data_IF_176173989370
#
_entry.id   IF_176173989370
#
_cell.length_a   1.000
_cell.length_b   1.000
_cell.length_c   1.000
_cell.angle_alpha   90.00
_cell.angle_beta   90.00
_cell.angle_gamma   90.00
#
_symmetry.space_group_name_H-M   'P 1'
#
loop_
_entity.id
_entity.type
_entity.pdbx_description
1 polymer ?
#
# COMPACT_ATOMS: atom_id res chain seq x y z
N UNK A 1 -12.29 -11.17 -36.70
CA UNK A 1 -12.83 -11.04 -35.76
C UNK A 1 -11.81 -10.68 -34.70
N UNK A 2 -12.17 -9.58 -33.46
CA UNK A 2 -11.37 -9.07 -32.77
C UNK A 2 -11.31 -10.84 -31.75
N UNK A 3 -10.09 -11.20 -32.31
CA UNK A 3 -9.15 -11.97 -30.78
C UNK A 3 -9.92 -12.12 -29.34
N UNK A 4 -10.21 -12.69 -29.21
CA UNK A 4 -10.68 -13.08 -27.60
C UNK A 4 -9.65 -13.83 -27.67
N UNK A 5 -9.02 -13.38 -26.02
CA UNK A 5 -8.40 -13.46 -25.52
C UNK A 5 -9.22 -14.14 -24.00
N UNK A 6 -8.82 -15.38 -24.06
CA UNK A 6 -9.59 -16.17 -23.13
C UNK A 6 -8.77 -15.52 -21.54
N UNK A 7 -9.10 -15.64 -20.46
CA UNK A 7 -8.79 -14.91 -19.23
C UNK A 7 -8.91 -16.04 -18.15
N UNK A 8 -7.67 -16.62 -16.81
CA UNK A 8 -7.92 -17.31 -16.04
C UNK A 8 -7.65 -16.58 -15.24
N UNK A 9 -8.93 -16.31 -14.00
CA UNK A 9 -8.56 -15.83 -12.79
C UNK A 9 -9.11 -16.90 -11.62
N UNK A 10 -8.08 -16.88 -10.48
CA UNK A 10 -8.18 -17.43 -9.76
C UNK A 10 -8.36 -16.75 -7.90
N UNK A 11 -9.20 -16.84 -7.51
CA UNK A 11 -9.46 -16.31 -6.19
C UNK A 11 -8.84 -16.93 -5.14
N UNK A 12 -8.81 -16.28 -4.17
CA UNK A 12 -8.59 -16.36 -2.78
C UNK A 12 -7.32 -17.92 -2.64
N UNK A 13 -6.30 -17.67 -3.65
CA UNK A 13 -5.13 -19.00 -3.52
C UNK A 13 -4.44 -18.08 -2.23
N UNK A 14 -3.96 -19.23 -1.27
CA UNK A 14 -3.41 -18.82 -0.10
C UNK A 14 -1.92 -19.19 -0.94
N UNK A 15 -0.77 -17.58 -0.19
CA UNK A 15 0.32 -17.85 -0.28
C UNK A 15 1.37 -17.85 0.99
N UNK A 16 1.39 -18.64 1.48
CA UNK A 16 2.40 -19.17 3.07
C UNK A 16 3.75 -18.23 3.33
N UNK A 17 3.48 -17.87 3.91
CA UNK A 17 4.69 -17.06 4.53
C UNK A 17 5.80 -17.50 5.37
N UNK A 18 6.72 -16.91 5.33
CA UNK A 18 8.02 -17.72 6.27
C UNK A 18 7.32 -18.24 7.48
N UNK A 19 6.69 -17.56 8.30
CA UNK A 19 6.19 -17.51 9.43
C UNK A 19 5.11 -18.57 9.79
N UNK A 20 4.80 -19.45 8.44
CA UNK A 20 3.36 -20.13 8.33
C UNK A 20 2.21 -19.40 8.22
N UNK A 21 2.54 -18.47 8.41
CA UNK A 21 0.96 -17.30 7.75
C UNK A 21 0.49 -17.65 6.63
N UNK A 22 -0.64 -17.66 5.93
CA UNK A 22 -1.41 -17.69 5.05
C UNK A 22 -1.87 -16.16 4.61
N UNK A 23 -1.12 -15.72 3.60
CA UNK A 23 -2.08 -14.51 2.71
C UNK A 23 -2.68 -14.79 1.77
N UNK A 24 -4.01 -14.41 1.04
CA UNK A 24 -4.71 -14.28 0.17
C UNK A 24 -4.98 -13.50 -1.14
N UNK A 25 -4.59 -14.50 -1.94
CA UNK A 25 -4.38 -13.13 -3.02
C UNK A 25 -5.67 -13.99 -4.37
N UNK A 26 -5.69 -12.88 -5.10
CA UNK A 26 -6.19 -13.07 -6.80
C UNK A 26 -5.71 -12.99 -7.72
N UNK A 27 -5.14 -13.71 -8.56
CA UNK A 27 -4.45 -13.82 -9.70
C UNK A 27 -5.57 -13.82 -10.96
N UNK A 28 -4.84 -12.43 -12.02
CA UNK A 28 -5.84 -12.26 -13.09
C UNK A 28 -4.53 -12.85 -14.40
N UNK A 29 -5.09 -13.77 -15.12
CA UNK A 29 -3.85 -13.96 -16.34
C UNK A 29 -4.52 -14.58 -17.49
N UNK A 30 -3.73 -14.43 -18.85
CA UNK A 30 -4.38 -15.06 -19.83
C UNK A 30 -4.31 -16.64 -19.55
N UNK A 31 -5.52 -17.03 -20.39
CA UNK A 31 -5.63 -18.67 -20.70
C UNK A 31 -4.47 -19.59 -21.26
N UNK A 32 -3.43 -19.71 -20.88
CA UNK A 32 -2.71 -20.16 -21.96
C UNK A 32 -1.52 -20.55 -21.07
N UNK A 33 -0.21 -20.90 -21.45
CA UNK A 33 0.74 -21.40 -20.48
C UNK A 33 1.85 -21.22 -19.90
N UNK A 34 1.69 -19.50 -20.70
CA UNK A 34 2.98 -18.73 -20.20
C UNK A 34 4.35 -18.86 -20.80
N UNK A 35 5.06 -18.38 -19.88
CA UNK A 35 5.35 -17.59 -18.81
C UNK A 35 4.69 -16.34 -19.10
N UNK A 36 4.52 -15.42 -18.15
CA UNK A 36 3.98 -13.92 -18.15
C UNK A 36 4.81 -13.59 -17.47
N UNK A 37 5.39 -12.03 -17.75
CA UNK A 37 5.85 -11.06 -16.33
C UNK A 37 4.65 -10.48 -15.57
N UNK A 38 4.70 -11.03 -13.95
CA UNK A 38 3.94 -10.76 -13.06
C UNK A 38 3.80 -9.42 -12.37
N UNK A 39 2.39 -8.76 -12.31
CA UNK A 39 2.58 -7.35 -11.30
C UNK A 39 1.78 -7.77 -10.37
N UNK A 40 2.33 -7.55 -9.14
CA UNK A 40 2.09 -7.61 -7.94
C UNK A 40 1.66 -6.34 -7.27
N UNK A 41 0.70 -6.47 -6.61
CA UNK A 41 -0.28 -5.27 -5.58
C UNK A 41 -0.20 -6.08 -4.18
N UNK A 42 0.59 -5.81 -3.05
CA UNK A 42 -0.46 -5.70 -1.71
C UNK A 42 -1.15 -5.12 -1.31
N UNK A 43 -2.07 -5.55 -0.66
CA UNK A 43 -3.14 -4.48 -0.32
C UNK A 43 -4.10 -4.18 1.08
N UNK A 44 -4.06 -3.44 1.46
CA UNK A 44 -4.73 -3.57 3.14
C UNK A 44 -6.58 -3.38 3.10
N UNK A 45 -6.60 -3.53 1.93
CA UNK A 45 -8.07 -2.17 1.41
C UNK A 45 -8.62 -3.12 0.68
N UNK A 46 -9.01 -4.51 0.93
CA UNK A 46 -9.39 -5.37 0.38
C UNK A 46 -9.49 -5.74 -1.18
N UNK A 47 -8.84 -6.64 -1.52
CA UNK A 47 -7.77 -7.22 -2.88
C UNK A 47 -9.44 -7.58 -4.06
N UNK A 48 -10.42 -7.55 -3.40
CA UNK A 48 -11.74 -7.90 -4.44
C UNK A 48 -12.43 -6.32 -4.58
N UNK A 49 -12.30 -4.98 -3.98
CA UNK A 49 -12.45 -3.76 -4.17
C UNK A 49 -12.45 -2.78 -5.55
N UNK A 50 -13.01 -2.18 -5.81
CA UNK A 50 -13.00 -1.46 -7.35
C UNK A 50 -11.46 -0.48 -6.90
N UNK A 51 -11.36 -0.33 -5.67
CA UNK A 51 -9.95 0.88 -5.13
C UNK A 51 -8.69 0.00 -5.76
N UNK A 52 -8.70 -1.25 -5.68
CA UNK A 52 -7.48 -2.07 -6.08
C UNK A 52 -7.31 -1.91 -7.76
N UNK A 53 -8.70 -1.72 -8.80
CA UNK A 53 -8.46 -1.24 -10.18
C UNK A 53 -7.92 0.23 -10.36
N UNK A 54 -8.03 0.98 -9.54
CA UNK A 54 -7.97 2.45 -9.50
C UNK A 54 -6.74 2.62 -10.31
N UNK A 55 -6.14 2.21 -10.65
CA UNK A 55 -3.94 2.39 -10.75
C UNK A 55 -3.91 1.70 -11.45
N UNK A 56 -4.27 0.22 -11.93
CA UNK A 56 -4.61 -0.45 -13.32
C UNK A 56 -5.63 -1.77 -12.72
N UNK A 57 -6.37 -1.42 -14.26
CA UNK A 57 -7.63 -2.72 -14.72
C UNK A 57 -6.96 -4.21 -14.61
N UNK A 58 -6.89 -5.04 -14.07
CA UNK A 58 -6.11 -6.53 -14.09
C UNK A 58 -6.50 -7.02 -15.23
N UNK A 59 -7.37 -6.96 -15.43
CA UNK A 59 -8.59 -7.72 -16.88
C UNK A 59 -7.91 -7.37 -18.09
N UNK A 60 -7.71 -5.98 -18.10
CA UNK A 60 -6.74 -5.06 -19.21
C UNK A 60 -4.92 -5.37 -19.11
N UNK A 61 -4.68 -5.44 -18.39
CA UNK A 61 -2.64 -6.07 -17.95
C UNK A 61 -3.13 -7.62 -18.33
N UNK A 62 -3.70 -8.20 -17.71
CA UNK A 62 -4.27 -9.52 -18.45
C UNK A 62 -4.09 -9.93 -19.80
N UNK A 63 -5.03 -9.16 -20.49
CA UNK A 63 -4.95 -8.88 -22.01
C UNK A 63 -3.89 -8.55 -22.55
N UNK A 64 -3.27 -7.77 -21.93
CA UNK A 64 -1.67 -7.20 -22.57
C UNK A 64 -0.63 -8.37 -22.07
N UNK A 65 -0.70 -9.63 -21.68
CA UNK A 65 0.33 -10.82 -21.98
C UNK A 65 1.04 -10.18 -20.43
N UNK A 66 0.62 -9.78 -19.45
CA UNK A 66 0.68 -9.51 -18.20
C UNK A 66 0.12 -10.60 -16.96
N UNK A 67 0.66 -11.57 -16.11
CA UNK A 67 -0.31 -11.92 -14.40
C UNK A 67 -0.24 -11.25 -14.42
N UNK A 68 -1.40 -10.57 -13.10
CA UNK A 68 -1.38 -9.51 -11.92
C UNK A 68 -2.23 -10.54 -10.93
N UNK A 69 -0.93 -9.89 -9.67
CA UNK A 69 -1.17 -10.23 -8.09
C UNK A 69 -1.96 -9.82 -7.26
N UNK A 70 -3.27 -9.90 -7.17
CA UNK A 70 -3.51 -8.55 -5.89
C UNK A 70 -3.50 -9.28 -4.94
N UNK A 71 -2.95 -8.81 -3.42
CA UNK A 71 -3.10 -9.79 -1.85
C UNK A 71 -3.30 -9.19 -1.11
N UNK A 72 -4.53 -9.43 0.01
CA UNK A 72 -4.44 -8.90 0.66
C UNK A 72 -3.38 -9.05 1.87
N UNK A 73 -2.71 -7.54 2.57
CA UNK A 73 -1.77 -7.83 3.60
C UNK A 73 -2.12 -8.60 4.81
N UNK A 74 -0.96 -8.67 5.41
CA UNK A 74 -1.15 -9.61 6.76
C UNK A 74 -2.48 -8.91 7.90
N UNK A 75 -3.68 -9.80 7.99
CA UNK A 75 -4.66 -9.77 8.89
C UNK A 75 -5.87 -8.89 8.73
N UNK A 76 -5.60 -8.49 6.99
CA UNK A 76 -6.61 -7.79 6.34
C UNK A 76 -7.23 -8.90 5.48
N UNK A 77 -8.74 -8.58 5.64
CA UNK A 77 -9.85 -9.26 4.62
C UNK A 77 -10.05 -10.45 4.91
N UNK A 78 -9.08 -11.51 3.80
CA UNK A 78 -8.85 -13.08 3.64
C UNK A 78 -7.29 -13.24 4.35
N UNK A 79 -6.76 -12.28 4.67
CA UNK A 79 -5.32 -12.84 4.45
C UNK A 79 -5.68 -13.29 6.62
N UNK A 80 -4.70 -14.27 7.12
CA UNK A 80 -4.64 -14.87 8.21
C UNK A 80 -3.34 -13.77 9.07
N UNK A 81 -3.33 -14.45 10.36
CA UNK A 81 -2.60 -12.93 11.11
C UNK A 81 -2.93 -12.04 11.56
N UNK A 82 -2.42 -10.78 12.58
CA UNK A 82 -2.58 -9.86 12.78
C UNK A 82 -2.63 -8.70 12.08
N UNK A 83 -2.77 -7.63 11.69
CA UNK A 83 -2.68 -6.42 11.27
C UNK A 83 -1.96 -5.49 11.82
N UNK A 84 -1.05 -5.02 11.50
CA UNK A 84 -0.24 -3.96 12.26
C UNK A 84 0.66 -3.26 11.46
N UNK A 85 0.55 -1.98 11.29
CA UNK A 85 0.48 -0.99 9.86
C UNK A 85 2.82 -1.07 10.03
N UNK A 86 2.60 -1.25 8.30
CA UNK A 86 4.23 -1.16 8.35
C UNK A 86 5.35 -2.69 8.66
N UNK A 87 4.46 -3.41 9.62
CA UNK A 87 5.83 -4.11 10.74
C UNK A 87 6.18 -5.47 10.34
N UNK A 88 4.70 -5.97 9.31
CA UNK A 88 5.68 -7.27 8.68
C UNK A 88 5.25 -7.41 7.07
N UNK A 89 5.30 -5.82 6.64
CA UNK A 89 5.66 -5.71 4.98
C UNK A 89 6.69 -5.94 3.90
N UNK A 90 7.62 -5.80 5.56
CA UNK A 90 8.80 -6.08 4.57
C UNK A 90 9.26 -7.84 4.74
N UNK A 91 9.05 -8.53 5.23
CA UNK A 91 9.33 -10.06 5.47
C UNK A 91 7.81 -10.80 4.23
N UNK A 92 6.60 -10.06 4.31
CA UNK A 92 5.64 -10.38 3.84
C UNK A 92 5.78 -10.39 2.49
N UNK A 93 6.15 -8.85 2.01
CA UNK A 93 6.38 -8.41 0.32
C UNK A 93 7.55 -9.21 0.12
N UNK A 94 8.58 -9.79 0.57
CA UNK A 94 9.69 -11.02 0.28
C UNK A 94 9.08 -12.03 -0.33
N UNK A 95 8.55 -12.81 1.12
CA UNK A 95 8.09 -13.94 0.35
C UNK A 95 7.23 -14.12 -0.67
N UNK A 96 6.12 -12.97 -0.82
CA UNK A 96 5.05 -12.85 -1.85
C UNK A 96 5.51 -13.00 -3.42
N UNK A 97 6.37 -11.76 -3.59
CA UNK A 97 7.46 -11.57 -4.65
C UNK A 97 8.31 -12.71 -4.60
N UNK A 98 8.87 -13.53 -4.34
CA UNK A 98 9.75 -14.80 -4.39
C UNK A 98 8.48 -16.15 -4.78
N UNK A 99 7.47 -16.16 -4.37
CA UNK A 99 6.26 -17.11 -4.40
C UNK A 99 5.93 -16.97 -5.91
N UNK A 100 5.34 -15.61 -6.40
CA UNK A 100 4.88 -15.13 -7.49
C UNK A 100 6.18 -15.57 -8.46
N UNK A 101 6.95 -15.51 -8.16
CA UNK A 101 8.26 -15.61 -9.26
C UNK A 101 8.00 -17.11 -9.73
N UNK A 102 7.97 -17.98 -8.44
CA UNK A 102 8.27 -19.25 -8.15
C UNK A 102 7.09 -20.23 -9.36
N UNK A 103 5.97 -19.45 -9.55
CA UNK A 103 4.94 -19.71 -10.21
C UNK A 103 5.01 -20.18 -11.66
N UNK A 104 4.86 -21.54 -12.42
CA UNK A 104 5.01 -21.93 -13.56
C UNK A 104 4.41 -21.43 -14.70
N UNK A 105 3.66 -20.42 -14.18
CA UNK A 105 2.92 -19.25 -15.36
C UNK A 105 3.82 -17.51 -14.76
N UNK A 106 4.98 -17.68 -14.32
CA UNK A 106 5.38 -16.85 -13.68
C UNK A 106 6.77 -16.64 -14.91
N UNK A 107 7.71 -15.63 -15.66
CA UNK A 107 8.95 -15.33 -16.38
C UNK A 107 9.62 -15.66 -15.01
N UNK A 108 9.16 -15.08 -13.71
CA UNK A 108 10.55 -14.93 -12.36
C UNK A 108 10.86 -13.60 -12.34
N UNK A 109 9.97 -12.75 -13.20
CA UNK A 109 10.09 -11.38 -13.16
C UNK A 109 8.89 -10.23 -12.60
N UNK A 110 8.65 -10.17 -11.56
CA UNK A 110 8.13 -9.12 -10.46
C UNK A 110 8.20 -7.55 -10.49
N UNK A 111 7.16 -7.37 -11.18
CA UNK A 111 6.99 -5.37 -10.68
C UNK A 111 6.26 -5.20 -9.84
N UNK A 112 6.17 -4.35 -9.25
CA UNK A 112 4.85 -3.83 -7.94
C UNK A 112 4.36 -2.47 -8.65
N UNK A 113 3.22 -2.51 -8.28
CA UNK A 113 2.67 -0.99 -8.28
C UNK A 113 1.74 -0.61 -6.75
N UNK A 114 0.86 0.74 -7.07
CA UNK A 114 0.08 1.04 -6.47
C UNK A 114 0.11 2.50 -5.25
N UNK A 115 -0.59 2.87 -4.48
CA UNK A 115 -0.80 4.05 -4.17
C UNK A 115 -0.83 4.37 -2.31
N UNK A 116 -0.68 5.14 -1.97
CA UNK A 116 -0.41 5.13 -0.53
C UNK A 116 -0.03 4.12 0.20
N UNK A 117 -0.79 3.39 1.33
CA UNK A 117 -0.13 2.74 1.55
C UNK A 117 0.01 1.01 0.70
N UNK A 118 -0.33 1.46 -0.18
CA UNK A 118 0.05 -0.04 -1.25
C UNK A 118 1.40 0.87 -1.86
N UNK A 119 1.50 2.09 -1.82
CA UNK A 119 3.08 1.96 -2.58
C UNK A 119 4.50 2.12 -1.35
N UNK A 120 3.55 2.01 -0.04
CA UNK A 120 4.60 1.80 1.21
C UNK A 120 4.71 0.33 1.23
N UNK A 121 4.12 -0.86 0.39
CA UNK A 121 4.57 -2.04 0.57
C UNK A 121 5.29 -2.50 -0.29
N UNK A 122 5.21 -1.57 -1.52
CA UNK A 122 6.61 -2.26 -2.68
C UNK A 122 7.52 -1.41 -1.85
N UNK A 123 7.77 -0.49 -1.61
CA UNK A 123 9.18 -0.21 -0.70
C UNK A 123 9.55 -1.12 0.76
N UNK A 124 8.69 -1.13 1.19
CA UNK A 124 9.01 -2.41 2.71
C UNK A 124 9.79 -3.59 1.55
N UNK A 125 8.62 -4.37 0.84
CA UNK A 125 9.28 -4.98 -0.18
C UNK A 125 10.73 -4.80 -0.51
N UNK A 126 11.23 -3.83 -1.42
CA UNK A 126 12.28 -3.37 -2.25
C UNK A 126 13.54 -3.60 -0.71
N UNK A 127 13.41 -2.97 0.12
CA UNK A 127 14.27 -2.98 1.31
C UNK A 127 15.04 -4.60 1.53
N UNK A 128 13.88 -5.79 1.69
CA UNK A 128 14.42 -6.69 2.22
C UNK A 128 15.15 -7.60 0.42
N UNK A 129 15.21 -6.94 -0.41
CA UNK A 129 15.81 -7.43 -1.89
C UNK A 129 16.08 -8.51 -2.08
N UNK A 130 14.01 -8.58 -2.20
CA UNK A 130 13.94 -10.19 -3.03
C UNK A 130 14.16 -10.10 -4.69
N UNK A 131 14.80 -11.27 -4.76
CA UNK A 131 15.81 -11.42 -6.37
C UNK A 131 15.12 -11.47 -7.44
N UNK A 132 13.76 -11.71 -7.60
CA UNK A 132 12.70 -11.76 -8.28
C UNK A 132 12.14 -10.38 -8.20
N UNK A 133 12.45 -9.51 -7.52
CA UNK A 133 11.97 -8.13 -7.59
C UNK A 133 13.03 -7.28 -9.14
N UNK A 134 11.88 -7.02 -10.22
CA UNK A 134 12.74 -5.92 -11.02
C UNK A 134 12.28 -4.42 -11.09
N UNK A 135 11.00 -4.03 -10.70
CA UNK A 135 10.98 -2.59 -10.46
C UNK A 135 9.94 -2.45 -9.69
N UNK A 136 9.36 -0.75 -9.15
CA UNK A 136 8.87 -0.64 -7.95
C UNK A 136 7.66 0.68 -9.06
N UNK A 137 6.83 0.62 -8.73
CA UNK A 137 5.27 1.94 -9.07
C UNK A 137 4.98 2.76 -8.33
N UNK A 138 5.59 3.47 -7.08
CA UNK A 138 4.77 3.86 -5.61
C UNK A 138 4.99 5.06 -6.21
N UNK A 139 3.18 5.34 -6.13
CA UNK A 139 2.34 6.30 -6.17
C UNK A 139 1.83 6.71 -5.05
N UNK A 140 2.20 8.35 -4.92
CA UNK A 140 1.54 9.38 -3.22
C UNK A 140 1.85 8.80 -2.12
N UNK A 141 2.85 8.04 -1.60
CA UNK A 141 3.43 7.26 -0.65
C UNK A 141 4.71 8.21 -0.21
N UNK A 142 4.91 8.27 1.66
CA UNK A 142 5.78 8.57 2.30
C UNK A 142 7.38 7.76 1.90
N UNK A 143 8.15 8.70 2.29
CA UNK A 143 9.69 7.74 2.49
C UNK A 143 10.00 7.93 3.97
N UNK A 144 9.44 8.20 4.76
CA UNK A 144 9.74 7.51 6.68
C UNK A 144 8.28 7.87 6.44
N UNK A 145 8.23 6.67 7.37
CA UNK A 145 6.84 6.36 8.23
C UNK A 145 6.39 7.51 9.89
N UNK A 146 7.80 8.37 10.69
CA UNK A 146 7.20 8.58 10.98
C UNK A 146 7.30 10.49 10.42
N UNK A 147 8.35 11.33 9.94
CA UNK A 147 8.48 12.40 9.51
C UNK A 147 7.66 12.00 7.88
N UNK A 148 6.77 12.78 8.05
CA UNK A 148 6.04 12.80 6.55
C UNK A 148 4.23 11.69 6.45
N UNK A 149 4.07 10.97 7.39
CA UNK A 149 2.89 10.26 7.41
C UNK A 149 2.21 10.25 9.21
N UNK A 150 3.28 10.01 10.19
CA UNK A 150 2.38 9.68 11.30
C UNK A 150 2.54 11.66 11.65
N UNK A 151 3.89 11.89 11.68
CA UNK A 151 4.19 13.03 12.19
C UNK A 151 4.24 14.17 10.70
N UNK A 152 4.09 15.56 11.13
CA UNK A 152 4.86 16.66 10.04
C UNK A 152 5.70 17.58 11.20
N UNK A 153 6.62 17.69 11.73
CA UNK A 153 7.59 19.03 11.91
C UNK A 153 7.36 19.06 13.36
N UNK A 154 7.26 17.37 13.87
CA UNK A 154 6.78 16.65 15.48
C UNK A 154 5.42 17.42 15.66
N UNK A 155 4.36 17.50 14.87
CA UNK A 155 3.02 17.56 15.42
C UNK A 155 2.34 16.09 14.73
N UNK A 156 1.83 14.95 15.54
CA UNK A 156 0.99 14.33 15.27
C UNK A 156 -0.14 14.89 13.71
N UNK A 157 -0.31 14.21 13.03
CA UNK A 157 -1.52 13.90 11.62
C UNK A 157 -2.37 13.61 12.10
N UNK A 158 -3.29 13.88 13.34
CA UNK A 158 -4.33 13.57 14.23
C UNK A 158 -5.60 13.80 13.14
N UNK A 159 -6.06 14.47 12.04
CA UNK A 159 -7.01 14.40 11.34
C UNK A 159 -6.77 12.93 10.01
N UNK A 160 -5.73 13.08 9.49
CA UNK A 160 -5.04 12.18 8.78
C UNK A 160 -5.20 10.76 9.47
N UNK A 161 -4.40 10.53 10.34
CA UNK A 161 -4.36 9.14 11.35
C UNK A 161 -5.27 8.71 11.69
N UNK A 162 -6.14 9.64 12.61
CA UNK A 162 -7.44 9.07 13.19
C UNK A 162 -8.82 8.60 12.07
N UNK A 163 -8.91 9.40 10.77
CA UNK A 163 -9.44 9.33 9.92
C UNK A 163 -9.47 7.67 8.95
N UNK A 164 -8.15 7.51 8.96
CA UNK A 164 -7.64 6.40 8.07
C UNK A 164 -7.56 5.49 9.25
N UNK A 165 -6.99 5.32 9.87
CA UNK A 165 -7.49 4.24 11.03
C UNK A 165 -9.18 3.41 11.39
N UNK A 166 -9.90 4.83 11.69
CA UNK A 166 -10.93 3.97 11.68
C UNK A 166 -11.79 3.74 10.94
N UNK A 167 -11.69 4.55 9.66
CA UNK A 167 -12.41 4.34 8.03
C UNK A 167 -12.21 3.23 7.55
N UNK A 168 -10.94 3.79 6.79
CA UNK A 168 -10.36 2.44 6.12
C UNK A 168 -9.64 1.02 6.60
N UNK A 169 -9.22 0.86 7.85
CA UNK A 169 -8.77 0.30 8.28
C UNK A 169 -9.85 -0.57 9.50
N UNK A 170 -9.94 -0.26 10.62
CA UNK A 170 -10.83 -0.28 11.63
C UNK A 170 -12.63 -0.63 11.21
N UNK A 171 -13.12 -0.20 10.56
CA UNK A 171 -14.18 -0.65 10.18
C UNK A 171 -14.19 -1.31 9.05
N UNK A 172 -13.62 -0.88 7.65
CA UNK A 172 -13.27 -1.84 6.82
C UNK A 172 -13.04 -3.36 7.00
N UNK A 173 -12.32 -3.96 7.73
CA UNK A 173 -12.18 -5.13 8.33
C UNK A 173 -13.23 -5.92 9.10
N UNK A 174 -14.40 -4.98 9.83
CA UNK A 174 -15.28 -5.86 10.43
C UNK A 174 -16.18 -6.51 9.18
N UNK A 175 -16.17 -6.69 8.31
CA UNK A 175 -16.63 -7.24 7.11
C UNK A 175 -16.49 -8.82 6.82
N UNK A 176 -15.24 -9.01 7.16
CA UNK A 176 -14.70 -9.90 6.52
C UNK A 176 -13.45 -10.89 7.76
N UNK A 177 -13.75 -10.58 8.99
CA UNK A 177 -12.40 -11.59 10.01
C UNK A 177 -13.06 -12.52 10.86
N UNK A 178 -13.01 -13.63 11.27
CA UNK A 178 -12.91 -14.72 11.54
C UNK A 178 -12.42 -14.39 13.15
N UNK A 179 -11.63 -13.74 12.93
CA UNK A 179 -11.11 -12.74 14.72
C UNK A 179 -12.05 -11.73 14.48
N UNK A 180 -12.71 -10.87 14.11
CA UNK A 180 -14.17 -9.23 14.16
C UNK A 180 -14.83 -10.01 14.53
N UNK A 181 -15.62 -11.36 14.34
CA UNK A 181 -16.71 -12.07 14.95
C UNK A 181 -17.06 -11.89 16.11
N UNK A 182 -15.43 -11.78 16.96
CA UNK A 182 -15.27 -11.63 18.38
C UNK A 182 -15.15 -10.64 19.16
N UNK A 183 -15.50 -9.44 18.01
CA UNK A 183 -15.60 -7.85 18.51
C UNK A 183 -16.90 -8.05 19.17
N UNK A 184 -17.24 -8.06 20.46
CA UNK A 184 -18.81 -7.65 20.95
C UNK A 184 -19.45 -6.30 20.49
N UNK A 185 -20.93 -6.99 20.61
CA UNK A 185 -21.91 -5.79 19.66
C UNK A 185 -21.72 -4.62 20.13
N UNK A 186 -21.36 -4.23 21.83
CA UNK A 186 -21.31 -2.91 21.89
C UNK A 186 -20.23 -2.26 21.49
N UNK A 187 -18.71 -2.61 21.07
CA UNK A 187 -17.75 -2.33 20.68
C UNK A 187 -17.98 -1.79 19.51
N UNK A 188 -18.96 -2.84 18.72
CA UNK A 188 -18.48 -2.19 17.07
C UNK A 188 -19.87 -1.38 17.11
N UNK A 189 -20.70 -0.94 17.95
CA UNK A 189 -21.72 -0.01 18.16
C UNK A 189 -20.91 1.21 18.40
N UNK A 190 -20.54 1.02 19.60
CA UNK A 190 -19.21 2.09 19.53
C UNK A 190 -18.46 2.57 18.50
N UNK A 191 -17.65 2.14 17.67
CA UNK A 191 -16.88 2.34 16.68
C UNK A 191 -18.03 2.80 15.45
N UNK A 192 -18.67 2.37 15.25
CA UNK A 192 -19.03 2.97 14.16
C UNK A 192 -20.29 4.76 14.42
N UNK A 193 -20.49 4.75 15.97
CA UNK A 193 -20.74 5.97 16.23
C UNK A 193 -19.66 6.78 16.79
N UNK A 194 -18.45 6.79 16.54
CA UNK A 194 -16.92 7.08 16.61
C UNK A 194 -16.45 7.42 15.25
N UNK A 195 -16.77 6.72 14.38
CA UNK A 195 -16.55 7.21 12.97
C UNK A 195 -17.72 8.15 11.82
N UNK A 196 -19.38 7.87 12.38
CA UNK A 196 -19.96 9.26 12.41
C UNK A 196 -20.03 10.27 13.12
N UNK A 197 -19.38 10.46 13.96
CA UNK A 197 -18.95 11.27 15.07
C UNK A 197 -17.17 11.89 15.11
N UNK A 198 -16.62 11.67 14.06
CA UNK A 198 -15.07 11.93 14.18
C UNK A 198 -15.03 13.28 14.95
N UNK A 199 -15.65 14.21 14.76
CA UNK A 199 -14.87 15.45 14.92
C UNK A 199 -15.12 15.36 16.89
N UNK A 200 -15.64 14.62 17.59
CA UNK A 200 -16.02 14.61 18.75
C UNK A 200 -14.32 13.35 18.78
N UNK A 201 -13.94 13.11 18.63
CA UNK A 201 -11.61 12.07 18.12
C UNK A 201 -11.12 13.06 18.14
N UNK A 202 -11.53 14.20 17.07
CA UNK A 202 -10.44 15.28 17.11
C UNK A 202 -10.39 16.53 18.36
N UNK A 203 -11.03 16.49 18.83
CA UNK A 203 -11.36 17.45 20.26
C UNK A 203 -11.18 16.34 21.74
N UNK A 204 -10.97 15.31 21.14
CA UNK A 204 -10.55 14.71 22.57
C UNK A 204 -9.16 14.87 23.13
N UNK A 205 -9.06 15.63 24.25
CA UNK A 205 -7.65 15.36 25.23
C UNK A 205 -7.83 14.91 26.42
N UNK A 206 -6.65 14.15 26.63
CA UNK A 206 -5.34 13.89 25.57
C UNK A 206 -5.45 12.89 24.56
N UNK A 207 -5.06 13.08 23.15
CA UNK A 207 -5.16 12.56 22.10
C UNK A 207 -4.82 10.88 22.23
N UNK A 208 -3.92 10.61 22.99
CA UNK A 208 -3.10 9.11 23.29
C UNK A 208 -4.71 8.03 24.13
N UNK A 209 -5.69 8.93 24.81
CA UNK A 209 -6.39 7.94 25.90
C UNK A 209 -7.53 8.35 25.35
N UNK A 210 -7.35 8.44 23.59
CA UNK A 210 -9.22 8.47 23.08
C UNK A 210 -9.41 7.04 22.62
N UNK A 211 -10.62 6.58 23.55
CA UNK A 211 -11.31 5.49 23.75
C UNK A 211 -12.09 4.41 22.32
N UNK A 212 -11.84 5.87 20.81
CA UNK A 212 -12.73 4.54 19.92
C UNK A 212 -11.86 4.19 19.66
N UNK A 213 -10.36 3.88 19.31
CA UNK A 213 -9.46 2.80 18.53
C UNK A 213 -8.82 1.61 19.78
N UNK A 214 -9.81 2.04 20.84
CA UNK A 214 -9.66 0.81 21.91
C UNK A 214 -9.96 -0.85 21.86
N UNK A 215 -9.68 -0.76 20.55
CA UNK A 215 -10.49 -2.28 20.10
C UNK A 215 -9.77 -3.54 20.43
N UNK A 216 -8.51 -3.21 20.39
CA UNK A 216 -6.99 -4.29 20.27
C UNK A 216 -7.21 -4.40 18.50
N UNK A 217 -7.43 -3.82 17.52
CA UNK A 217 -7.68 -3.39 16.42
C UNK A 217 -6.53 -2.50 15.72
N UNK A 218 -6.29 -1.91 16.38
CA UNK A 218 -5.62 -0.33 15.73
C UNK A 218 -4.05 -0.46 17.00
N UNK A 219 -3.42 -1.02 17.62
CA UNK A 219 -2.90 -1.23 18.76
C UNK A 219 -1.32 -0.49 17.84
N UNK A 220 -1.13 -0.34 16.36
CA UNK A 220 -0.14 0.61 15.91
C UNK A 220 -0.35 1.84 15.97
N UNK A 221 -1.75 2.92 16.31
CA UNK A 221 -2.07 4.13 16.66
C UNK A 221 -1.39 4.46 17.65
N UNK A 222 -1.48 3.76 18.59
CA UNK A 222 -1.47 4.14 19.98
C UNK A 222 -0.17 4.01 20.36
N UNK A 223 1.10 3.04 19.71
CA UNK A 223 2.08 3.04 19.91
C UNK A 223 2.88 3.99 19.03
N UNK A 224 2.22 4.75 17.53
CA UNK A 224 2.88 6.00 17.43
C UNK A 224 2.80 6.81 18.05
N UNK A 225 1.67 7.22 19.17
CA UNK A 225 1.52 8.60 20.05
C UNK A 225 2.47 7.58 21.29
N UNK A 226 3.10 6.81 21.39
CA UNK A 226 3.62 6.36 22.70
C UNK A 226 5.08 6.79 21.66
N UNK A 227 5.62 6.78 20.22
CA UNK A 227 7.06 7.13 19.89
C UNK A 227 6.82 7.92 19.52
N UNK A 228 6.63 9.40 19.47
CA UNK A 228 6.63 10.80 19.28
C UNK A 228 8.07 11.12 18.43
N UNK A 229 9.01 10.77 18.81
CA UNK A 229 10.01 11.10 18.49
C UNK A 229 10.93 10.29 17.56
N UNK A 230 11.77 10.21 16.38
CA UNK A 230 12.70 9.79 15.58
C UNK A 230 13.47 8.43 16.27
N UNK A 231 12.59 7.10 16.62
CA UNK A 231 13.16 6.25 17.67
C UNK A 231 13.82 5.14 16.95
N UNK A 232 14.16 4.18 17.77
CA UNK A 232 14.74 2.10 17.02
C UNK A 232 12.97 2.34 16.40
N UNK A 233 11.96 2.73 17.16
CA UNK A 233 11.09 1.89 16.44
C UNK A 233 10.72 2.40 14.90
N UNK A 234 11.14 3.21 14.52
CA UNK A 234 10.91 4.35 13.28
C UNK A 234 11.86 3.79 12.43
N UNK A 235 12.95 3.53 12.91
CA UNK A 235 14.29 3.38 12.08
C UNK A 235 14.20 2.67 11.34
N UNK A 236 13.79 1.39 11.65
CA UNK A 236 13.40 -0.34 11.10
C UNK A 236 12.82 0.09 9.74
N UNK A 237 11.77 0.69 9.97
CA UNK A 237 10.94 1.35 8.47
C UNK A 237 10.84 2.18 7.76
N UNK A 238 12.16 3.32 8.30
CA UNK A 238 12.55 4.27 7.65
C UNK A 238 13.10 4.04 5.92
N UNK A 239 12.70 4.20 4.89
CA UNK A 239 12.94 4.28 3.65
C UNK A 239 13.84 5.03 3.30
N UNK A 240 14.10 6.54 3.52
CA UNK A 240 15.19 7.18 3.61
C UNK A 240 16.86 6.54 3.97
N UNK A 241 17.05 6.08 5.19
CA UNK A 241 17.87 5.35 5.70
C UNK A 241 18.87 3.96 4.86
N UNK A 242 17.69 3.60 4.17
CA UNK A 242 17.82 1.98 3.26
C UNK A 242 18.16 2.20 1.85
N UNK A 243 17.84 3.82 1.02
CA UNK A 243 17.90 3.74 -0.36
C UNK A 243 19.03 2.69 -1.16
N UNK A 244 20.14 2.96 -0.32
CA UNK A 244 21.36 1.93 -0.64
C UNK A 244 21.51 1.00 -1.05
N UNK A 245 19.97 0.25 0.14
CA UNK A 245 19.60 -1.41 -0.37
C UNK A 245 18.67 -1.68 -1.10
N UNK A 246 18.15 -0.61 -1.91
CA UNK A 246 17.26 -0.72 -3.11
C UNK A 246 18.22 -0.85 -4.11
N UNK A 247 18.08 -2.31 -5.20
CA UNK A 247 18.25 -2.46 -6.20
C UNK A 247 18.00 -2.40 -7.19
N UNK A 248 16.57 -2.04 -7.61
CA UNK A 248 15.60 -1.97 -8.61
C UNK A 248 15.48 -0.14 -9.27
N UNK A 249 15.14 -0.04 -9.94
CA UNK A 249 14.61 1.38 -10.80
C UNK A 249 12.77 1.57 -9.96
N UNK A 250 12.78 2.57 -9.66
CA UNK A 250 11.43 3.03 -9.98
C UNK A 250 10.30 4.37 -10.76
N UNK A 251 9.01 4.04 -10.91
CA UNK A 251 8.18 4.53 -11.52
C UNK A 251 7.96 6.00 -10.28
N UNK A 252 8.18 6.66 -10.00
CA UNK A 252 7.39 7.96 -8.54
C UNK A 252 6.14 8.57 -9.07
N UNK A 253 5.39 8.74 -8.69
CA UNK A 253 4.01 9.14 -8.83
C UNK A 253 3.64 10.10 -7.68
N UNK A 254 4.06 11.51 -8.03
CA UNK A 254 3.10 12.54 -6.74
C UNK A 254 2.01 13.58 -7.17
N UNK A 255 1.43 14.34 -6.44
CA UNK A 255 0.48 14.72 -6.90
C UNK A 255 0.73 16.37 -6.02
N UNK A 256 1.03 17.44 -6.73
CA UNK A 256 1.40 18.71 -6.01
C UNK A 256 -0.14 19.24 -4.83
N UNK A 257 -0.78 18.57 -5.28
CA UNK A 257 -1.46 18.73 -3.64
C UNK A 257 -1.88 17.42 -3.17
N UNK A 258 -0.81 16.58 -2.50
CA UNK A 258 -0.67 14.94 -2.06
C UNK A 258 -0.05 15.44 -0.78
N UNK A 259 -0.20 14.85 0.39
CA UNK A 259 -0.13 15.01 1.65
C UNK A 259 1.73 14.33 1.68
N UNK A 260 2.00 13.39 0.94
CA UNK A 260 2.75 12.50 0.85
C UNK A 260 3.67 13.15 -0.13
N UNK A 261 3.63 14.13 -0.99
CA UNK A 261 4.86 14.87 -2.19
C UNK A 261 6.28 14.87 -1.57
N UNK A 262 5.86 15.31 -0.16
CA UNK A 262 7.45 15.49 0.29
C UNK A 262 8.30 13.94 0.09
N UNK A 263 7.41 13.32 0.84
CA UNK A 263 8.38 11.31 0.56
C UNK A 263 8.53 10.53 -0.79
N UNK A 264 7.22 11.58 -1.58
CA UNK A 264 8.09 11.02 -3.22
C UNK A 264 8.94 11.62 -3.77
N UNK A 265 9.33 12.82 -3.66
CA UNK A 265 10.40 13.59 -3.45
C UNK A 265 11.61 12.98 -3.25
N UNK A 266 11.71 12.84 -1.73
CA UNK A 266 12.95 12.46 -1.28
C UNK A 266 13.10 10.74 -1.75
N UNK A 267 12.16 9.98 -1.87
CA UNK A 267 12.27 8.85 -2.35
C UNK A 267 13.34 8.91 -3.58
N UNK A 268 12.40 9.74 -4.51
CA UNK A 268 13.11 9.70 -5.88
C UNK A 268 14.68 10.54 -5.71
N UNK A 269 14.68 11.31 -5.44
CA UNK A 269 16.03 12.07 -5.18
C UNK A 269 17.24 11.33 -4.25
N UNK A 270 16.98 10.71 -3.73
CA UNK A 270 17.38 9.34 -2.47
C UNK A 270 18.07 8.12 -3.25
N UNK A 271 16.68 7.70 -3.77
CA UNK A 271 17.34 6.30 -4.90
C UNK A 271 18.04 6.95 -6.43
N UNK A 272 18.31 8.19 -6.47
CA UNK A 272 18.84 8.97 -7.95
C UNK A 272 20.46 8.96 -7.24
N UNK A 273 20.55 9.37 -6.02
CA UNK A 273 21.85 10.01 -5.58
C UNK A 273 22.39 8.90 -4.62
N UNK A 274 21.90 7.67 -4.32
CA UNK A 274 22.31 6.57 -3.24
C UNK A 274 21.49 5.48 -3.37
N UNK A 275 20.72 4.94 -4.66
CA UNK A 275 20.50 3.16 -4.80
C UNK A 275 21.35 2.55 -5.01
N UNK A 276 20.85 1.71 -4.21
CA UNK A 276 22.03 0.15 -4.40
C UNK A 276 22.62 -0.48 -5.35
N UNK A 277 22.50 0.09 -6.70
CA UNK A 277 22.65 -0.41 -8.14
C UNK A 277 22.83 0.60 -9.27
N UNK A 278 24.00 0.67 -9.74
CA UNK A 278 23.83 1.70 -10.84
C UNK A 278 22.85 1.69 -11.62
N UNK A 279 21.90 0.42 -12.19
CA UNK A 279 20.53 0.14 -12.58
C UNK A 279 19.78 0.98 -11.99
N UNK A 280 19.25 1.15 -10.41
CA UNK A 280 18.17 1.39 -9.40
C UNK A 280 18.70 2.81 -9.83
N UNK A 281 19.99 3.87 -9.81
CA UNK A 281 20.01 5.00 -9.75
C UNK A 281 19.26 5.28 -10.89
N UNK A 282 20.37 5.07 -12.12
CA UNK A 282 19.80 5.33 -13.55
C UNK A 282 18.45 4.94 -13.87
N UNK A 283 17.92 4.24 -13.20
CA UNK A 283 16.35 3.94 -13.81
C UNK A 283 15.01 4.86 -13.35
N UNK A 284 15.26 5.79 -12.30
CA UNK A 284 14.78 6.20 -11.64
C UNK A 284 13.77 7.63 -12.61
N UNK A 285 12.18 7.31 -12.45
CA UNK A 285 11.25 8.49 -13.20
C UNK A 285 10.41 8.92 -11.95
N UNK A 286 10.20 10.12 -12.61
CA UNK A 286 9.10 11.18 -11.67
C UNK A 286 8.33 11.70 -12.38
N UNK A 287 7.06 11.59 -12.33
CA UNK A 287 5.26 12.39 -12.37
C UNK A 287 5.19 12.74 -11.45
N UNK A 288 4.83 14.31 -11.39
CA UNK A 288 4.51 15.17 -10.41
C UNK A 288 3.03 15.57 -11.64
N UNK A 289 2.10 15.45 -10.97
CA UNK A 289 0.66 15.72 -11.38
C UNK A 289 -0.23 17.00 -10.62
N UNK A 290 -1.30 17.75 -11.06
CA UNK A 290 -2.01 18.23 -10.31
C UNK A 290 -2.74 17.84 -9.24
N UNK A 291 -2.40 16.26 -8.86
CA UNK A 291 -3.52 15.55 -8.18
C UNK A 291 -3.05 15.72 -6.39
N UNK A 292 -4.59 15.75 -5.62
CA UNK A 292 -4.30 15.57 -4.35
C UNK A 292 -4.84 13.89 -4.15
N UNK A 293 -4.41 13.27 -2.75
CA UNK A 293 -4.32 12.36 -2.14
C UNK A 293 -5.35 11.30 -3.09
N UNK A 294 -6.56 11.71 -2.65
CA UNK A 294 -7.88 11.11 -2.82
C UNK A 294 -8.79 11.35 -4.43
N UNK A 295 -7.98 12.24 -5.15
CA UNK A 295 -8.24 12.72 -6.69
C UNK A 295 -7.24 12.51 -7.63
N UNK A 296 -6.83 11.17 -7.17
CA UNK A 296 -5.53 10.98 -8.02
C UNK A 296 -5.74 10.51 -9.94
N UNK A 297 -6.95 9.56 -9.88
CA UNK A 297 -7.61 10.25 -11.57
C UNK A 297 -8.80 11.43 -11.78
N UNK A 298 -8.65 12.44 -11.34
CA UNK A 298 -8.67 13.28 -11.56
C UNK A 298 -8.30 15.16 -11.79
N UNK A 299 -9.15 15.44 -12.57
CA UNK A 299 -8.66 16.56 -13.40
C UNK A 299 -9.10 18.11 -12.28
N UNK A 300 -9.48 17.27 -11.16
CA UNK A 300 -10.06 18.44 -9.80
C UNK A 300 -9.13 18.17 -8.45
N UNK A 301 -8.99 18.97 -8.04
CA UNK A 301 -8.07 19.13 -7.21
C UNK A 301 -9.04 20.07 -6.00
N UNK A 302 -9.68 19.29 -5.15
CA UNK A 302 -10.38 20.92 -4.19
C UNK A 302 -11.21 21.34 -5.36
N UNK A 303 -11.82 23.08 -5.18
CA UNK A 303 -11.66 23.65 -6.15
C UNK A 303 -11.61 23.86 -7.62
N UNK A 304 -9.93 23.38 -7.48
CA UNK A 304 -8.99 23.63 -8.61
C UNK A 304 -9.31 23.32 -9.57
N UNK A 305 -9.33 23.48 -10.65
CA UNK A 305 -9.74 22.87 -12.39
C UNK A 305 -8.42 22.82 -12.92
N UNK A 306 -7.86 21.47 -13.26
CA UNK A 306 -6.26 21.88 -13.91
C UNK A 306 -6.33 21.14 -15.11
N UNK A 307 -7.81 21.38 -15.70
CA UNK A 307 -7.76 20.76 -17.57
C UNK A 307 -7.90 19.36 -17.47
N UNK A 308 -8.49 18.89 -18.68
CA UNK A 308 -8.49 17.48 -18.93
C UNK A 308 -7.30 16.51 -19.25
N UNK A 309 -6.09 17.36 -19.59
CA UNK A 309 -4.65 17.29 -19.69
C UNK A 309 -4.17 16.56 -18.22
N UNK A 310 -4.88 16.81 -17.17
CA UNK A 310 -4.63 16.77 -15.69
C UNK A 310 -5.03 14.94 -15.62
N UNK A 311 -5.93 14.65 -16.65
CA UNK A 311 -6.77 13.15 -16.04
C UNK A 311 -4.90 11.87 -16.57
N UNK A 312 -4.50 11.11 -15.60
CA UNK A 312 -3.61 10.51 -15.37
C UNK A 312 -3.59 9.73 -16.68
N UNK A 313 -4.84 9.19 -17.29
CA UNK A 313 -4.86 8.50 -18.08
C UNK A 313 -4.74 9.09 -19.49
N UNK A 314 -4.34 10.10 -19.69
CA UNK A 314 -3.97 11.14 -20.79
C UNK A 314 -2.17 10.61 -20.91
N UNK A 315 -1.48 10.89 -19.86
CA UNK A 315 -0.21 10.29 -20.27
C UNK A 315 0.25 8.81 -19.51
#
# INVERSE_FOLDING_TARGET
>A
MPDFISLKIESNIAVTMRDGVALYADIYRPDSDGPFPTILQRTPYDKSTSMTNTMLDPIRAAKAGFAVVIQDTRGRHMSDGEFYAFRDDINDGYDTVEWAAAQAWSTGKVGMYGASYVGATQWLAAISRPPHLVTIAPTVTASNYHDGWTYQGGAFELGFNMSWTLLQLTLANFKNVSGVQNVPRERRGKLIHDVDNMTEGFEFLPTKDYPGLDSGLAKYYYDWLAHPDFDDYWQGLCIEDRHPEIDVPALHFGGWYDIFLGGTIRNYLGMTNSGGSETAKAGQKLVIGPWAHAARASFMSGSHYSGIMADPAAI
#
